data_IF_584632838974
#
_entry.id   IF_584632838974
#
_cell.length_a   1.000
_cell.length_b   1.000
_cell.length_c   1.000
_cell.angle_alpha   90.00
_cell.angle_beta   90.00
_cell.angle_gamma   90.00
#
_symmetry.space_group_name_H-M   'P 1'
#
loop_
_entity.id
_entity.type
_entity.pdbx_description
1 polymer ?
#
# COMPACT_ATOMS: atom_id res chain seq x y z
N UNK A 1 -22.45 1.51 5.59
CA UNK A 1 -21.64 3.10 4.75
C UNK A 1 -20.51 2.15 4.20
N UNK A 2 -20.65 2.82 3.13
CA UNK A 2 -19.20 2.69 2.17
C UNK A 2 -17.95 2.56 2.82
N UNK A 3 -17.07 2.44 2.93
CA UNK A 3 -15.51 2.81 3.61
C UNK A 3 -14.95 3.82 2.32
N UNK A 4 -14.69 4.88 2.45
CA UNK A 4 -14.00 5.95 1.26
C UNK A 4 -12.36 5.14 1.16
N UNK A 5 -11.94 4.78 0.19
CA UNK A 5 -10.57 5.09 -0.40
C UNK A 5 -10.65 5.40 -1.75
N UNK A 6 -9.63 6.47 -1.73
CA UNK A 6 -9.41 6.81 -3.32
C UNK A 6 -7.82 7.02 -3.53
N UNK A 7 -7.74 5.80 -4.85
CA UNK A 7 -6.27 5.47 -5.37
C UNK A 7 -6.17 6.21 -6.79
N UNK A 8 -4.60 6.57 -6.63
CA UNK A 8 -4.43 7.06 -7.90
C UNK A 8 -2.85 6.32 -7.75
N UNK A 9 -2.37 6.61 -9.41
CA UNK A 9 -1.22 5.73 -10.02
C UNK A 9 -0.18 6.81 -10.87
N UNK A 10 1.02 6.89 -10.58
CA UNK A 10 1.89 8.09 -11.15
C UNK A 10 3.22 6.81 -10.92
N UNK A 11 4.34 7.59 -11.47
CA UNK A 11 5.51 7.30 -10.72
C UNK A 11 6.43 8.26 -10.59
N UNK A 12 7.49 7.53 -9.38
CA UNK A 12 8.77 8.51 -8.98
C UNK A 12 9.75 9.25 -9.57
N UNK A 13 11.02 9.85 -9.45
CA UNK A 13 11.27 9.67 -9.85
C UNK A 13 12.68 8.84 -10.86
N UNK A 14 12.85 8.06 -9.75
CA UNK A 14 13.67 6.58 -10.49
C UNK A 14 12.63 6.09 -11.95
N UNK A 15 11.19 6.68 -12.11
CA UNK A 15 10.52 5.57 -13.03
C UNK A 15 9.79 4.53 -12.59
N UNK A 16 9.48 4.61 -11.45
CA UNK A 16 9.14 3.55 -10.58
C UNK A 16 7.74 3.53 -10.44
N UNK A 17 6.59 2.40 -10.77
CA UNK A 17 4.84 2.91 -10.49
C UNK A 17 4.44 3.27 -8.85
N UNK A 18 3.87 4.09 -9.02
CA UNK A 18 3.66 4.52 -7.84
C UNK A 18 1.88 4.58 -7.42
N UNK A 19 1.57 3.82 -6.15
CA UNK A 19 -0.08 3.61 -5.70
C UNK A 19 0.10 4.74 -4.96
N UNK A 20 -0.80 5.47 -4.91
CA UNK A 20 -1.52 6.77 -3.48
C UNK A 20 -2.71 6.40 -3.42
N UNK A 21 -2.93 5.70 -1.79
CA UNK A 21 -4.60 5.51 -1.22
C UNK A 21 -4.16 6.67 -0.10
N UNK A 22 -6.13 7.04 -0.42
CA UNK A 22 -6.34 8.17 0.44
C UNK A 22 -7.36 7.67 1.31
N UNK A 23 -7.80 7.15 2.69
CA UNK A 23 -8.65 7.23 2.98
C UNK A 23 -8.42 5.82 3.99
N UNK A 24 -9.40 4.87 3.84
CA UNK A 24 -9.83 3.95 4.83
C UNK A 24 -9.52 2.38 3.75
N UNK A 25 -8.54 1.57 4.20
CA UNK A 25 -8.24 0.57 3.40
C UNK A 25 -8.63 -0.95 4.30
N UNK A 26 -10.23 -1.68 4.59
CA UNK A 26 -10.72 -2.17 4.95
C UNK A 26 -10.95 -3.82 4.13
N UNK A 27 -11.97 -5.14 4.40
CA UNK A 27 -12.61 -5.60 3.52
C UNK A 27 -13.41 -5.30 2.54
N UNK A 28 -13.85 -4.51 2.75
CA UNK A 28 -14.96 -3.93 2.29
C UNK A 28 -14.25 -3.43 0.44
N UNK A 29 -13.12 -3.40 0.55
CA UNK A 29 -12.01 -2.15 -0.36
C UNK A 29 -10.83 -3.02 -0.92
N UNK A 30 -10.41 -3.94 -0.01
CA UNK A 30 -9.13 -4.82 -0.45
C UNK A 30 -8.96 -5.52 -1.56
N UNK A 31 -10.27 -5.69 -2.27
CA UNK A 31 -9.96 -6.34 -3.58
C UNK A 31 -9.57 -5.39 -4.21
N UNK A 32 -10.15 -4.49 -4.40
CA UNK A 32 -9.84 -3.09 -5.14
C UNK A 32 -8.48 -2.59 -5.39
N UNK A 33 -8.22 -1.98 -3.75
CA UNK A 33 -7.12 -2.19 -3.70
C UNK A 33 -5.89 -2.89 -4.12
N UNK A 34 -5.85 -4.39 -3.90
CA UNK A 34 -5.16 -5.28 -4.53
C UNK A 34 -5.11 -5.17 -6.00
N UNK A 35 -6.27 -5.30 -6.46
CA UNK A 35 -6.20 -5.27 -8.46
C UNK A 35 -5.31 -3.60 -8.71
N UNK A 36 -5.54 -2.46 -7.99
CA UNK A 36 -4.67 -1.27 -8.11
C UNK A 36 -3.19 -1.48 -8.34
N UNK A 37 -2.63 -2.42 -6.91
CA UNK A 37 -1.86 -2.48 -6.93
C UNK A 37 -1.18 -3.51 -7.94
N UNK A 38 -1.90 -4.73 -8.44
CA UNK A 38 -1.63 -5.77 -9.63
C UNK A 38 -1.13 -4.86 -10.68
N UNK A 39 -2.21 -3.91 -10.88
CA UNK A 39 -2.11 -3.54 -12.73
C UNK A 39 -0.43 -2.38 -12.44
N UNK A 40 -0.76 -1.49 -10.88
CA UNK A 40 0.48 -0.93 -11.13
C UNK A 40 1.79 -1.77 -10.93
N UNK A 41 2.13 -2.78 -10.69
CA UNK A 41 3.25 -3.60 -10.57
C UNK A 41 3.52 -3.84 -11.86
N UNK A 42 2.50 -4.59 -12.88
CA UNK A 42 2.77 -4.87 -13.77
C UNK A 42 3.12 -6.31 -14.33
N UNK A 43 4.50 -6.67 -14.37
CA UNK A 43 5.55 -7.82 -14.76
C UNK A 43 6.72 -8.05 -13.47
N UNK A 44 5.96 -7.55 -12.28
CA UNK A 44 6.76 -7.25 -11.09
C UNK A 44 8.03 -6.87 -10.75
N UNK A 45 7.89 -5.96 -11.45
CA UNK A 45 9.26 -4.79 -11.27
C UNK A 45 9.00 -4.25 -9.73
N UNK A 46 9.80 -3.18 -8.98
CA UNK A 46 9.38 -2.51 -8.14
C UNK A 46 8.05 -1.72 -8.38
N UNK A 47 7.19 -1.57 -6.84
CA UNK A 47 6.59 -1.12 -6.81
C UNK A 47 6.35 -0.20 -5.31
N UNK A 48 6.15 1.29 -5.45
CA UNK A 48 5.91 1.98 -4.46
C UNK A 48 4.22 2.51 -4.14
N UNK A 49 4.20 2.24 -2.99
CA UNK A 49 2.63 2.34 -2.24
C UNK A 49 2.89 3.39 -0.88
N UNK A 50 2.25 4.69 -1.40
CA UNK A 50 2.22 6.01 -0.62
C UNK A 50 1.40 5.48 0.11
N UNK A 51 0.97 5.35 1.40
CA UNK A 51 -0.03 4.89 2.39
C UNK A 51 -0.31 6.62 3.45
N UNK A 52 0.73 7.77 3.19
CA UNK A 52 0.71 8.88 4.00
C UNK A 52 -0.73 9.04 4.27
N UNK A 53 -1.94 9.13 2.82
CA UNK A 53 -2.92 9.26 3.27
C UNK A 53 -4.13 8.35 3.94
N UNK A 54 -3.57 7.69 4.21
CA UNK A 54 -4.93 6.52 4.78
C UNK A 54 -4.28 6.47 6.20
N UNK A 55 -5.66 6.73 6.95
CA UNK A 55 -6.22 7.06 8.21
C UNK A 55 -6.40 5.54 8.69
N UNK A 56 -6.70 4.34 7.84
CA UNK A 56 -7.21 2.50 8.67
C UNK A 56 -6.54 2.19 7.61
N UNK A 57 -5.79 0.79 8.65
CA UNK A 57 -5.29 0.19 8.03
C UNK A 57 -5.67 -1.24 8.73
N UNK A 58 -6.21 -2.63 8.01
CA UNK A 58 -6.97 -3.53 8.62
C UNK A 58 -6.33 -4.50 8.45
N UNK A 59 -6.53 -5.96 8.56
CA UNK A 59 -5.63 -7.33 8.18
C UNK A 59 -5.81 -7.76 6.74
N UNK A 60 -6.96 -7.16 6.69
CA UNK A 60 -7.05 -7.30 5.14
C UNK A 60 -6.66 -6.47 4.05
N UNK A 61 -6.14 -5.55 4.76
CA UNK A 61 -5.00 -4.63 3.97
C UNK A 61 -3.76 -4.87 3.92
N UNK A 62 -3.36 -5.47 5.28
CA UNK A 62 -1.94 -5.58 5.47
C UNK A 62 -1.63 -6.88 4.62
N UNK A 63 -2.49 -7.61 4.49
CA UNK A 63 -2.27 -9.26 3.77
C UNK A 63 -1.86 -8.65 2.68
N UNK A 64 -3.16 -7.70 1.65
CA UNK A 64 -2.37 -7.59 0.17
C UNK A 64 -1.54 -6.72 -0.22
N UNK A 65 -1.18 -6.07 1.39
CA UNK A 65 0.65 -5.53 0.68
C UNK A 65 1.33 -6.93 0.90
N UNK A 66 1.22 -7.96 1.65
CA UNK A 66 2.32 -8.98 1.82
C UNK A 66 2.07 -9.46 0.56
N UNK A 67 1.02 -9.84 -0.16
CA UNK A 67 1.69 -10.17 -1.37
C UNK A 67 2.03 -9.51 -2.29
N UNK A 68 2.71 -8.71 -2.29
CA UNK A 68 3.76 -8.28 -3.50
C UNK A 68 5.17 -7.75 -2.85
N UNK A 69 5.22 -8.28 -1.60
CA UNK A 69 6.70 -8.36 -1.30
C UNK A 69 7.74 -9.73 -1.94
N UNK A 70 8.81 -8.86 -1.86
CA UNK A 70 9.84 -8.04 -1.38
C UNK A 70 10.07 -7.35 -2.20
N UNK A 71 9.50 -7.05 -3.52
CA UNK A 71 9.56 -5.72 -4.45
C UNK A 71 8.78 -4.41 -3.80
N UNK A 72 8.20 -4.52 -2.80
CA UNK A 72 7.29 -3.35 -2.29
C UNK A 72 8.08 -2.18 -1.44
N UNK A 73 7.57 -1.21 -1.86
CA UNK A 73 8.84 -0.15 -1.15
C UNK A 73 7.27 0.86 -0.41
N UNK A 74 6.83 0.96 0.77
CA UNK A 74 5.85 1.81 1.44
C UNK A 74 6.30 3.10 1.93
N UNK A 75 5.68 3.50 1.70
CA UNK A 75 5.85 5.57 1.99
C UNK A 75 4.32 5.30 3.22
N UNK A 76 4.62 5.39 4.58
CA UNK A 76 3.80 5.29 5.62
C UNK A 76 3.83 6.96 6.56
N UNK A 77 2.76 7.68 7.27
CA UNK A 77 2.99 8.71 7.88
C UNK A 77 3.14 7.61 9.60
N UNK A 78 2.88 8.82 10.43
CA UNK A 78 2.89 8.28 11.90
C UNK A 78 1.45 7.17 12.34
N UNK A 79 0.73 7.86 11.84
CA UNK A 79 -0.38 7.17 12.09
C UNK A 79 -0.30 5.25 11.33
N UNK A 80 0.09 4.94 10.54
CA UNK A 80 0.12 3.67 9.97
C UNK A 80 1.80 3.31 9.95
N UNK A 81 2.42 3.74 10.19
CA UNK A 81 3.92 3.22 10.61
C UNK A 81 4.06 2.20 11.20
N UNK A 82 3.38 2.16 12.40
CA UNK A 82 3.31 1.34 13.26
C UNK A 82 2.62 0.31 13.21
N UNK A 83 1.18 -0.18 12.48
CA UNK A 83 0.91 -1.33 12.07
C UNK A 83 1.59 -2.07 10.90
N UNK A 84 2.63 -1.38 10.43
CA UNK A 84 3.43 -2.13 9.27
C UNK A 84 4.50 -2.23 10.03
N UNK A 85 4.53 -2.19 11.67
CA UNK A 85 6.09 -2.93 11.98
C UNK A 85 5.63 -4.00 12.89
N UNK A 86 4.01 -3.68 13.77
CA UNK A 86 3.53 -4.68 14.23
C UNK A 86 3.51 -6.11 13.42
N UNK A 87 2.77 -5.82 12.18
CA UNK A 87 2.82 -7.10 11.38
C UNK A 87 3.25 -7.16 10.80
N UNK A 88 4.54 -7.31 10.67
CA UNK A 88 5.54 -7.39 10.53
C UNK A 88 6.12 -7.12 8.58
N UNK A 89 5.59 -6.18 8.68
CA UNK A 89 5.81 -5.96 6.98
C UNK A 89 6.96 -5.00 7.00
N UNK A 90 7.30 -4.10 7.81
CA UNK A 90 8.60 -3.76 8.07
C UNK A 90 9.67 -4.78 8.13
N UNK A 91 9.61 -5.96 7.89
CA UNK A 91 10.42 -7.05 8.15
C UNK A 91 10.95 -7.77 6.95
N UNK A 92 9.98 -7.59 5.99
CA UNK A 92 9.98 -8.01 4.86
C UNK A 92 10.15 -6.96 3.60
N UNK A 93 9.96 -5.47 3.79
CA UNK A 93 9.81 -4.20 3.08
C UNK A 93 10.29 -3.70 3.28
N UNK A 94 10.82 -2.54 2.16
CA UNK A 94 10.75 -1.28 2.64
C UNK A 94 10.21 -0.04 3.26
N UNK A 95 10.52 0.42 4.48
CA UNK A 95 9.45 1.65 4.41
C UNK A 95 9.92 2.89 4.83
N UNK A 96 9.47 4.02 4.30
CA UNK A 96 9.98 5.15 4.40
C UNK A 96 8.45 6.02 4.77
N UNK A 97 9.15 7.06 5.41
CA UNK A 97 8.33 8.16 6.21
C UNK A 97 8.52 9.43 4.91
#
# INVERSE_FOLDING_TARGET
MATSLDLSTGRDADGAPVVTAVGEIDMSNADRFRDALGQAAGDGGRLVVDLTGVEYLDSAGVHVLFAFTPALTLIAGPLIAPVLAISGLSDVTSVRE
#
